data_IF_662377748410
#
_entry.id   IF_662377748410
#
_cell.length_a   1.000
_cell.length_b   1.000
_cell.length_c   1.000
_cell.angle_alpha   90.00
_cell.angle_beta   90.00
_cell.angle_gamma   90.00
#
_symmetry.space_group_name_H-M   'P 1'
#
loop_
_entity.id
_entity.type
_entity.pdbx_description
1 polymer ?
#
# COMPACT_ATOMS: atom_id res chain seq x y z
N UNK A 1 -6.86 -3.20 -23.52
CA UNK A 1 -5.24 -4.06 -23.55
C UNK A 1 -4.44 -5.31 -22.36
N UNK A 2 -4.04 -6.42 -22.65
CA UNK A 2 -3.87 -7.11 -21.03
C UNK A 2 -2.52 -6.75 -20.47
N UNK A 3 -3.46 -6.82 -19.11
CA UNK A 3 -1.84 -5.96 -18.00
C UNK A 3 -0.50 -7.23 -18.05
N UNK A 4 0.56 -6.80 -18.43
CA UNK A 4 1.54 -7.54 -18.57
C UNK A 4 2.34 -7.93 -16.67
N UNK A 5 2.23 -6.40 -16.35
CA UNK A 5 3.06 -6.87 -14.99
C UNK A 5 2.04 -5.81 -14.23
N UNK A 6 1.82 -6.48 -12.69
CA UNK A 6 1.58 -5.35 -11.50
C UNK A 6 2.75 -4.81 -10.86
N UNK A 7 3.00 -3.99 -10.69
CA UNK A 7 4.00 -3.42 -9.13
C UNK A 7 3.15 -2.86 -8.14
N UNK A 8 2.99 -3.52 -6.91
CA UNK A 8 2.37 -3.29 -5.85
C UNK A 8 3.18 -2.90 -4.30
N UNK A 9 2.67 -1.75 -4.01
CA UNK A 9 3.42 -0.87 -2.89
C UNK A 9 2.04 -1.10 -1.62
N UNK A 10 2.60 -1.01 -0.56
CA UNK A 10 1.89 -1.45 0.52
C UNK A 10 2.56 -1.57 2.31
N UNK A 11 1.68 -1.79 3.17
CA UNK A 11 2.19 -2.33 4.34
C UNK A 11 2.08 -3.98 4.73
N UNK A 12 1.90 -4.26 5.62
CA UNK A 12 2.33 -5.74 6.28
C UNK A 12 0.66 -6.23 5.83
N UNK A 13 -0.39 -5.69 5.19
CA UNK A 13 -1.71 -6.26 5.09
C UNK A 13 -1.29 -6.50 3.08
N UNK A 14 -0.50 -5.76 2.58
CA UNK A 14 -0.21 -6.21 1.33
C UNK A 14 0.88 -7.27 0.91
N UNK A 15 1.94 -7.24 2.03
CA UNK A 15 2.87 -8.38 2.12
C UNK A 15 2.20 -9.31 2.23
N UNK A 16 0.69 -9.69 3.38
CA UNK A 16 0.36 -11.17 3.79
C UNK A 16 0.76 -11.29 4.62
N UNK A 17 1.53 -10.75 5.45
CA UNK A 17 1.89 -11.03 7.18
C UNK A 17 0.52 -12.02 8.29
N UNK A 18 0.75 -13.40 8.32
CA UNK A 18 0.60 -13.95 8.75
C UNK A 18 -0.90 -14.44 8.03
N UNK A 19 -0.45 -14.83 7.25
CA UNK A 19 -1.46 -15.31 5.74
C UNK A 19 -0.71 -16.16 5.08
N UNK A 20 -1.41 -17.21 4.13
CA UNK A 20 -0.54 -17.94 3.14
C UNK A 20 -0.60 -17.47 1.75
N UNK A 21 -1.43 -16.00 1.28
CA UNK A 21 -1.50 -15.83 0.40
C UNK A 21 -1.23 -14.08 0.76
N UNK A 22 -1.66 -13.07 0.04
CA UNK A 22 -2.06 -11.79 -0.37
C UNK A 22 -2.50 -11.27 -1.20
N UNK A 23 -3.32 -9.76 -1.47
CA UNK A 23 -3.75 -9.26 -2.22
C UNK A 23 -3.27 -9.36 -3.84
N UNK A 24 -1.87 -9.05 -3.82
CA UNK A 24 -0.88 -9.09 -5.41
C UNK A 24 -1.24 -10.14 -5.72
N UNK A 25 -0.87 -11.23 -5.29
CA UNK A 25 -0.92 -12.82 -5.37
C UNK A 25 -1.89 -13.12 -6.35
N UNK A 26 -2.69 -12.85 -5.47
CA UNK A 26 -4.63 -13.17 -5.83
C UNK A 26 -4.81 -12.84 -7.27
N UNK A 27 -4.27 -11.00 -7.52
CA UNK A 27 -4.45 -10.56 -8.25
C UNK A 27 -4.12 -10.61 -9.51
N UNK A 28 -2.79 -11.11 -9.57
CA UNK A 28 -2.06 -11.62 -10.30
C UNK A 28 -2.61 -12.99 -11.17
N UNK A 29 -2.97 -13.82 -9.95
CA UNK A 29 -3.79 -14.64 -10.68
C UNK A 29 -5.29 -14.91 -11.34
N UNK A 30 -5.91 -13.55 -11.33
CA UNK A 30 -6.95 -13.50 -11.33
C UNK A 30 -6.79 -12.70 -12.84
N UNK A 31 -5.55 -11.95 -13.00
CA UNK A 31 -5.26 -11.93 -14.41
C UNK A 31 -4.48 -11.90 -15.75
N UNK A 32 -3.53 -13.49 -14.86
CA UNK A 32 -2.91 -13.90 -15.43
C UNK A 32 -1.69 -13.00 -16.03
N UNK A 33 -0.76 -12.39 -14.80
CA UNK A 33 0.00 -11.26 -14.86
C UNK A 33 1.17 -11.45 -14.13
N UNK A 34 2.09 -11.40 -13.93
CA UNK A 34 3.35 -11.01 -13.32
C UNK A 34 3.08 -9.84 -12.43
N UNK A 35 3.42 -9.91 -10.74
CA UNK A 35 3.16 -9.07 -10.16
C UNK A 35 4.77 -9.52 -9.20
N UNK A 36 5.02 -7.76 -9.06
CA UNK A 36 6.02 -7.47 -7.75
C UNK A 36 5.65 -7.01 -6.92
N UNK A 37 5.86 -7.43 -5.65
CA UNK A 37 5.18 -7.12 -4.43
C UNK A 37 6.65 -6.04 -3.08
N UNK A 38 6.49 -4.74 -3.78
CA UNK A 38 7.89 -3.89 -2.81
C UNK A 38 7.21 -3.51 -1.80
N UNK A 39 6.04 -4.04 -0.85
CA UNK A 39 5.56 -3.62 0.67
C UNK A 39 6.07 -3.96 1.51
N UNK A 40 6.11 -3.48 2.30
CA UNK A 40 7.28 -3.88 3.71
C UNK A 40 6.48 -3.25 5.19
N UNK A 41 6.81 -4.37 5.92
CA UNK A 41 5.94 -4.76 6.65
C UNK A 41 6.04 -3.59 7.89
N UNK A 42 4.99 -2.87 8.61
CA UNK A 42 4.96 -1.75 9.17
C UNK A 42 5.22 -0.28 8.26
N UNK A 43 5.50 -0.45 6.86
CA UNK A 43 5.64 0.85 6.32
C UNK A 43 4.63 2.39 6.68
N UNK A 44 5.43 3.38 6.66
CA UNK A 44 4.25 4.15 6.39
C UNK A 44 4.62 4.86 5.12
N UNK A 45 3.60 6.10 4.38
CA UNK A 45 3.34 6.96 3.20
C UNK A 45 4.53 7.22 2.59
N UNK A 46 5.55 8.00 3.29
CA UNK A 46 7.11 7.72 3.14
C UNK A 46 7.82 7.10 2.20
N UNK A 47 8.07 5.93 3.28
CA UNK A 47 8.49 4.58 3.13
C UNK A 47 7.93 4.57 1.71
N UNK A 48 6.88 4.39 1.02
CA UNK A 48 6.31 3.84 -0.16
C UNK A 48 6.71 4.59 -0.63
N UNK A 49 6.65 6.21 -1.07
CA UNK A 49 7.18 7.17 -1.90
C UNK A 49 8.66 6.92 -2.45
N UNK A 50 9.56 6.27 -1.14
CA UNK A 50 11.59 6.25 -1.22
C UNK A 50 10.78 4.87 -2.46
N UNK A 51 9.81 3.81 -2.12
CA UNK A 51 10.49 2.67 -2.76
C UNK A 51 10.26 3.28 -4.27
N UNK A 52 8.89 3.60 -4.67
CA UNK A 52 8.28 3.85 -5.66
C UNK A 52 9.92 4.66 -6.36
N UNK A 53 9.93 5.86 -6.03
CA UNK A 53 11.09 6.78 -6.92
C UNK A 53 12.42 5.71 -6.80
N UNK A 54 12.78 4.63 -6.53
CA UNK A 54 13.56 3.81 -6.54
C UNK A 54 13.55 2.50 -7.25
N UNK A 55 12.46 2.12 -7.60
CA UNK A 55 11.47 1.24 -8.85
C UNK A 55 12.08 1.55 -9.97
N UNK A 56 12.27 0.26 -10.85
CA UNK A 56 12.77 0.80 -12.12
C UNK A 56 11.44 -0.11 -12.76
N UNK A 57 10.72 0.68 -12.91
CA UNK A 57 9.53 1.00 -13.97
C UNK A 57 9.59 0.18 -15.41
N UNK A 58 8.91 -0.90 -16.08
CA UNK A 58 8.71 -0.76 -17.43
C UNK A 58 7.73 -0.34 -17.80
N UNK A 59 7.97 -0.07 -19.62
CA UNK A 59 6.50 0.61 -20.94
C UNK A 59 5.44 -0.68 -19.94
N UNK A 60 4.63 -0.06 -19.68
CA UNK A 60 2.89 -1.08 -19.71
C UNK A 60 2.88 -1.44 -18.02
N UNK A 61 3.76 -0.91 -17.24
CA UNK A 61 3.49 -1.53 -15.68
C UNK A 61 2.15 -0.93 -14.94
N UNK A 62 1.70 -1.47 -14.15
CA UNK A 62 0.46 -1.26 -13.57
C UNK A 62 0.71 -0.86 -12.02
N UNK A 63 0.82 0.31 -11.53
CA UNK A 63 1.73 0.74 -10.04
C UNK A 63 0.25 0.49 -9.61
N UNK A 64 -0.10 -0.50 -8.23
CA UNK A 64 -1.08 0.09 -7.53
C UNK A 64 -0.40 0.33 -6.18
N UNK A 65 -1.18 1.14 -5.22
CA UNK A 65 -0.54 1.56 -4.04
C UNK A 65 -2.02 1.20 -3.18
N UNK A 66 -1.59 0.25 -1.71
CA UNK A 66 -2.37 -0.06 -0.84
C UNK A 66 -2.18 0.97 0.45
N UNK A 67 -2.31 2.20 0.35
CA UNK A 67 -2.24 3.28 1.56
C UNK A 67 -1.98 2.52 2.97
N UNK A 68 -1.15 2.68 3.98
CA UNK A 68 -0.96 2.20 5.10
C UNK A 68 -1.80 2.75 6.05
N UNK A 69 -1.75 3.10 7.49
CA UNK A 69 -2.58 3.80 8.34
C UNK A 69 -1.89 4.75 8.66
N UNK A 70 -2.34 6.38 8.76
CA UNK A 70 -1.28 7.40 8.70
C UNK A 70 -0.71 7.82 9.72
N UNK A 71 -1.52 6.76 10.46
CA UNK A 71 -0.45 7.32 12.49
C UNK A 71 0.67 6.19 11.78
N UNK A 72 1.65 5.59 10.94
CA UNK A 72 2.65 5.42 10.64
C UNK A 72 3.69 6.09 10.30
N UNK A 73 4.82 6.46 10.60
CA UNK A 73 5.97 7.08 10.26
C UNK A 73 7.44 6.39 10.16
N UNK A 74 8.24 6.76 9.56
CA UNK A 74 9.44 6.62 9.07
C UNK A 74 10.49 7.44 9.13
N UNK A 75 11.65 6.90 9.81
CA UNK A 75 13.31 7.37 9.43
C UNK A 75 13.42 7.35 8.27
N UNK A 76 14.52 7.97 7.78
CA UNK A 76 15.59 7.48 6.92
C UNK A 76 17.07 7.50 7.37
N UNK A 77 17.30 6.49 7.87
CA UNK A 77 18.83 6.62 8.93
C UNK A 77 19.96 6.83 7.90
N UNK A 78 19.84 5.51 6.47
CA UNK A 78 20.99 6.19 5.25
C UNK A 78 20.24 5.73 4.16
N UNK A 79 20.80 5.49 3.54
CA UNK A 79 20.12 5.70 1.76
C UNK A 79 19.25 3.50 2.05
N UNK A 80 18.22 4.11 1.67
CA UNK A 80 17.64 2.12 2.07
C UNK A 80 17.48 1.90 3.71
N UNK A 81 18.01 2.69 4.43
CA UNK A 81 18.08 2.04 5.93
C UNK A 81 16.62 2.49 6.59
N UNK A 82 15.71 2.07 6.82
CA UNK A 82 14.29 2.91 7.33
C UNK A 82 14.31 2.43 8.55
N UNK A 83 13.69 3.42 9.20
CA UNK A 83 13.37 2.59 10.84
C UNK A 83 11.67 3.12 11.12
N UNK A 84 10.50 1.78 10.89
CA UNK A 84 9.44 1.74 11.20
C UNK A 84 8.89 2.56 12.32
N UNK A 85 7.79 3.30 12.61
CA UNK A 85 7.62 3.70 13.47
C UNK A 85 6.20 3.64 13.29
N UNK A 86 5.28 3.42 15.00
CA UNK A 86 3.77 3.16 14.81
C UNK A 86 3.65 3.14 16.48
N UNK A 87 2.01 3.02 16.51
CA UNK A 87 1.84 2.25 18.09
C UNK A 87 2.31 1.56 18.59
N UNK A 88 2.42 0.74 17.53
CA UNK A 88 2.78 -0.87 18.79
C UNK A 88 4.35 -0.84 18.67
N UNK A 89 5.36 0.29 18.62
CA UNK A 89 6.27 0.42 19.09
C UNK A 89 6.62 0.90 20.33
N UNK A 90 6.78 0.18 21.58
CA UNK A 90 6.81 1.04 23.08
C UNK A 90 7.70 1.81 23.45
N UNK A 91 9.17 1.21 22.54
CA UNK A 91 10.07 2.00 23.38
C UNK A 91 11.12 3.31 22.25
N UNK A 92 10.40 3.53 21.51
CA UNK A 92 10.73 4.97 20.70
C UNK A 92 9.39 5.65 20.70
N UNK A 93 8.16 5.28 20.78
CA UNK A 93 6.98 5.95 21.00
C UNK A 93 7.10 7.60 21.54
N UNK A 94 7.69 7.43 22.83
CA UNK A 94 7.89 8.85 23.37
C UNK A 94 7.70 10.03 22.60
N UNK A 95 8.32 10.31 21.76
CA UNK A 95 8.54 11.71 20.71
C UNK A 95 7.71 11.45 19.95
N UNK A 96 7.37 10.15 19.05
CA UNK A 96 6.40 9.78 17.99
C UNK A 96 5.15 10.41 18.77
N UNK A 97 4.33 9.86 20.24
CA UNK A 97 3.20 10.22 20.93
C UNK A 97 3.29 11.62 21.18
N UNK A 98 4.17 12.32 21.90
CA UNK A 98 4.01 13.83 22.02
C UNK A 98 3.77 14.62 20.77
N UNK A 99 4.14 14.70 19.83
CA UNK A 99 4.90 15.51 18.63
C UNK A 99 3.39 15.07 17.62
N UNK A 100 3.00 13.74 17.56
CA UNK A 100 1.53 13.33 16.67
C UNK A 100 0.48 14.00 17.30
N UNK A 101 0.33 14.50 15.96
CA UNK A 101 -1.27 15.31 15.28
C UNK A 101 -1.87 14.46 14.53
N UNK A 102 -3.04 13.75 14.41
CA UNK A 102 -4.03 13.36 13.81
C UNK A 102 -3.99 14.07 12.23
N UNK A 103 -4.48 15.58 12.55
CA UNK A 103 -4.50 16.30 11.53
C UNK A 103 -3.40 16.42 10.76
N UNK A 104 -1.70 16.38 11.41
CA UNK A 104 -0.72 16.71 11.00
C UNK A 104 -0.53 15.31 9.96
N UNK A 105 -0.91 13.76 10.08
CA UNK A 105 -0.92 12.82 9.67
C UNK A 105 -1.89 12.61 8.43
N UNK A 106 -2.96 13.02 8.84
CA UNK A 106 -3.85 13.29 7.44
C UNK A 106 -3.60 13.71 6.34
N UNK A 107 -2.67 15.15 6.77
CA UNK A 107 -2.28 16.30 5.92
C UNK A 107 -0.76 15.47 5.53
N UNK A 108 0.29 14.72 5.45
CA UNK A 108 1.36 14.11 5.64
C UNK A 108 1.17 13.11 4.24
N UNK A 109 -0.33 12.21 5.00
CA UNK A 109 -1.18 11.77 3.62
C UNK A 109 -1.34 12.19 2.37
N UNK A 110 -2.46 12.93 2.59
CA UNK A 110 -3.02 13.77 1.07
C UNK A 110 -0.64 14.08 0.40
N UNK A 111 -0.24 14.57 0.86
CA UNK A 111 1.04 15.15 0.10
C UNK A 111 1.41 14.00 -0.13
N UNK A 112 1.39 12.70 0.39
CA UNK A 112 2.18 11.53 -0.21
C UNK A 112 1.49 11.17 -1.36
N UNK A 113 -0.22 11.07 -1.04
CA UNK A 113 -0.86 10.32 -2.56
C UNK A 113 -0.76 11.33 -3.29
N UNK A 114 -0.24 12.82 -3.65
CA UNK A 114 -0.73 14.01 -4.70
C UNK A 114 0.84 13.55 -4.98
N UNK A 115 2.17 13.20 -4.53
CA UNK A 115 3.43 12.98 -4.91
C UNK A 115 3.17 11.86 -5.57
N UNK A 116 2.38 10.82 -5.43
CA UNK A 116 2.45 9.49 -5.90
C UNK A 116 1.68 9.60 -7.35
N UNK A 117 0.87 10.16 -7.23
CA UNK A 117 -0.47 10.44 -8.29
C UNK A 117 1.10 11.62 -9.62
N UNK A 118 1.64 12.26 -9.21
CA UNK A 118 2.11 13.42 -10.02
C UNK A 118 3.70 12.49 -10.58
N UNK A 119 3.63 11.53 -9.74
CA UNK A 119 4.94 10.95 -9.89
C UNK A 119 4.85 10.06 -11.15
N UNK A 120 4.04 9.08 -10.40
CA UNK A 120 2.91 8.29 -11.89
C UNK A 120 2.59 8.65 -13.09
N UNK A 121 2.16 10.07 -13.43
CA UNK A 121 1.31 10.64 -14.26
C UNK A 121 3.23 11.37 -15.33
N UNK A 122 4.03 11.75 -14.71
CA UNK A 122 5.23 12.28 -14.93
C UNK A 122 6.10 11.71 -15.38
N UNK A 123 6.04 10.31 -15.00
CA UNK A 123 6.72 8.20 -15.69
C UNK A 123 5.83 8.18 -16.65
N UNK A 124 4.32 8.27 -17.02
CA UNK A 124 3.63 7.83 -18.06
C UNK A 124 3.60 6.11 -17.09
N UNK A 125 3.25 5.90 -15.97
CA UNK A 125 3.02 5.04 -15.23
C UNK A 125 1.48 5.15 -15.09
N UNK A 126 0.56 4.03 -15.13
CA UNK A 126 -0.76 3.56 -14.51
C UNK A 126 -0.83 3.29 -13.92
N UNK A 127 -1.74 4.20 -13.01
CA UNK A 127 -1.59 4.43 -11.42
C UNK A 127 -3.07 3.87 -10.63
N UNK A 128 -3.03 3.28 -9.81
CA UNK A 128 -4.46 2.74 -8.97
C UNK A 128 -3.70 3.03 -7.44
N UNK A 129 -4.84 3.58 -6.77
CA UNK A 129 -4.22 3.48 -4.94
C UNK A 129 -5.88 3.32 -4.31
N UNK A 130 -5.62 2.64 -3.20
CA UNK A 130 -6.34 2.40 -2.68
C UNK A 130 -5.97 2.53 -1.20
N UNK A 131 -6.81 2.42 0.13
CA UNK A 131 -6.83 2.75 1.41
C UNK A 131 -6.11 0.85 2.10
N UNK A 132 -5.49 0.39 2.76
CA UNK A 132 -5.51 -0.77 4.07
C UNK A 132 -6.56 -0.53 4.65
N UNK A 133 -6.75 -1.92 5.70
CA UNK A 133 -8.25 -2.56 6.15
C UNK A 133 -7.93 -1.39 7.45
N UNK A 134 -7.11 -0.47 7.95
CA UNK A 134 -6.88 -0.29 9.30
C UNK A 134 -6.68 1.43 8.93
N UNK A 135 -6.65 2.02 7.83
CA UNK A 135 -6.38 3.64 7.29
C UNK A 135 -7.89 4.14 7.32
N UNK A 136 -7.54 5.14 8.44
CA UNK A 136 -8.69 6.53 8.90
C UNK A 136 -8.79 7.81 8.14
N UNK A 137 -9.16 8.24 7.15
CA UNK A 137 -9.10 9.25 6.52
C UNK A 137 -10.19 9.45 5.35
N UNK A 138 -10.80 10.69 5.83
CA UNK A 138 -11.85 10.77 4.99
C UNK A 138 -11.45 11.35 3.23
N UNK A 139 -12.02 10.27 2.63
CA UNK A 139 -11.88 9.77 1.32
C UNK A 139 -12.39 8.93 0.71
N UNK A 140 -12.70 8.48 -0.65
CA UNK A 140 -13.86 8.11 -1.55
C UNK A 140 -13.02 7.25 -2.07
N UNK A 141 -11.66 6.56 -1.52
CA UNK A 141 -11.20 5.64 -1.65
C UNK A 141 -12.17 3.99 -2.00
N UNK A 142 -11.47 3.06 -2.52
CA UNK A 142 -12.13 1.96 -1.83
C UNK A 142 -10.83 1.27 -1.09
N UNK A 143 -11.39 1.29 0.34
CA UNK A 143 -10.73 0.23 1.41
C UNK A 143 -10.49 -1.21 1.14
N UNK A 144 -9.30 -1.75 1.59
CA UNK A 144 -9.88 -3.06 1.88
C UNK A 144 -10.27 -3.54 2.91
N UNK A 145 -11.57 -4.46 2.93
CA UNK A 145 -12.46 -4.80 3.83
C UNK A 145 -11.87 -5.90 4.63
N UNK A 146 -12.50 -5.69 6.11
CA UNK A 146 -11.75 -6.88 6.48
C UNK A 146 -13.00 -8.21 6.97
N UNK A 147 -12.61 -9.18 6.11
CA UNK A 147 -13.98 -10.39 6.35
C UNK A 147 -13.11 -11.53 6.88
N UNK A 148 -11.99 -11.32 7.07
CA UNK A 148 -11.65 -12.92 8.29
C UNK A 148 -9.96 -12.42 8.48
N UNK A 149 -9.58 -12.96 9.38
CA UNK A 149 -8.45 -13.04 9.88
C UNK A 149 -7.36 -13.77 9.59
N UNK A 150 -5.96 -13.76 9.39
CA UNK A 150 -4.63 -14.38 9.56
C UNK A 150 -4.36 -15.16 10.91
N UNK A 151 -3.38 -16.01 11.09
CA UNK A 151 -2.98 -16.92 11.93
C UNK A 151 -2.81 -16.33 13.17
N UNK A 152 -2.77 -14.41 13.15
CA UNK A 152 -2.41 -13.50 14.08
C UNK A 152 -3.44 -13.27 15.11
N UNK A 153 -4.44 -12.94 14.21
CA UNK A 153 -5.91 -12.63 14.59
C UNK A 153 -5.89 -11.22 14.53
N UNK A 154 -5.01 -10.83 13.61
CA UNK A 154 -4.82 -9.21 13.59
C UNK A 154 -4.78 -9.19 11.93
N UNK A 155 -4.18 -9.51 11.64
CA UNK A 155 -4.17 -9.03 9.92
C UNK A 155 -5.13 -9.59 9.31
N UNK A 156 -5.28 -9.25 8.16
CA UNK A 156 -6.27 -9.76 6.73
C UNK A 156 -6.33 -11.21 7.27
N UNK A 157 -7.19 -12.09 6.78
CA UNK A 157 -6.79 -13.30 6.33
C UNK A 157 -6.92 -13.66 5.08
N UNK A 158 -7.10 -15.18 4.18
CA UNK A 158 -7.54 -15.37 2.83
C UNK A 158 -8.19 -14.75 1.91
N UNK A 159 -9.77 -14.56 2.60
CA UNK A 159 -11.13 -14.50 2.16
C UNK A 159 -10.87 -12.55 1.67
N UNK A 160 -10.59 -12.03 2.83
CA UNK A 160 -10.08 -11.10 2.51
C UNK A 160 -9.26 -10.31 1.23
N UNK A 161 -7.85 -11.03 1.38
CA UNK A 161 -7.11 -11.02 0.67
C UNK A 161 -7.99 -11.44 -1.35
N UNK A 162 -8.76 -12.10 -1.10
CA UNK A 162 -9.45 -12.24 -2.42
C UNK A 162 -10.40 -11.55 -2.83
N UNK A 163 -11.37 -11.05 -1.69
CA UNK A 163 -11.99 -9.83 -2.02
C UNK A 163 -11.85 -9.02 -2.27
N UNK A 164 -10.33 -8.36 -1.75
CA UNK A 164 -9.39 -6.95 -2.27
C UNK A 164 -8.90 -7.03 -3.89
N UNK A 165 -8.55 -8.14 -3.90
CA UNK A 165 -8.28 -8.40 -5.38
C UNK A 165 -8.78 -7.99 -6.96
N UNK A 166 -10.48 -9.08 -6.02
CA UNK A 166 -11.54 -9.09 -7.20
C UNK A 166 -11.87 -7.54 -7.25
N UNK A 167 -12.08 -6.83 -6.33
CA UNK A 167 -12.48 -5.15 -6.12
C UNK A 167 -11.18 -4.87 -7.22
N UNK A 168 -10.27 -4.42 -7.23
CA UNK A 168 -8.90 -3.94 -7.79
C UNK A 168 -9.19 -4.52 -9.01
N UNK A 169 -9.09 -5.69 -9.84
CA UNK A 169 -9.70 -6.39 -11.09
C UNK A 169 -10.98 -5.50 -11.66
N UNK A 170 -12.20 -5.40 -10.99
CA UNK A 170 -13.03 -4.69 -11.05
C UNK A 170 -13.00 -3.47 -11.73
N UNK A 171 -11.75 -2.43 -10.94
CA UNK A 171 -11.94 -0.96 -11.12
C UNK A 171 -10.48 -0.97 -12.28
N UNK A 172 -9.69 -1.97 -12.67
CA UNK A 172 -8.98 -1.42 -13.86
C UNK A 172 -9.62 -2.05 -15.13
N UNK A 173 -10.77 -2.84 -15.26
CA UNK A 173 -11.70 -3.06 -15.84
C UNK A 173 -12.54 -1.71 -16.37
N UNK A 174 -12.83 -1.03 -15.38
CA UNK A 174 -14.24 -0.02 -14.95
C UNK A 174 -13.30 1.42 -15.78
N UNK A 175 -11.87 1.07 -15.23
CA UNK A 175 -10.81 2.31 -15.72
C UNK A 175 -10.13 2.04 -17.00
N UNK A 176 -10.80 0.91 -18.20
CA UNK A 176 -10.08 0.85 -19.26
C UNK A 176 -8.66 0.65 -19.36
N UNK A 177 -8.37 -0.09 -18.63
CA UNK A 177 -6.63 -0.90 -18.17
C UNK A 177 -6.60 -2.00 -18.84
N UNK A 178 -7.78 -2.95 -18.75
CA UNK A 178 -7.87 -4.57 -19.44
C UNK A 178 -8.51 -4.66 -20.79
#
# INVERSE_FOLDING_TARGET
>A
MAVNRIVAFGCSNTVGEACDTNWPKELGILLNCEVINCAEIGCSGRYIIHAMRHFQFEKDDVCIVAWPEVTRYCWLKEENNFEHIGVWKDSDSTLYRKYFSDYHAEQDFYMYEDYARLYAKRNNITYFDYLSCYTFVNTKKHKMELHDYGTDNKHPGKLSHKIFAQQIRKDLKDGAVL
#
